data_IF_960368034898
#
_entry.id   IF_960368034898
#
_cell.length_a   1.000
_cell.length_b   1.000
_cell.length_c   1.000
_cell.angle_alpha   90.00
_cell.angle_beta   90.00
_cell.angle_gamma   90.00
#
_symmetry.space_group_name_H-M   'P 1'
#
loop_
_entity.id
_entity.type
_entity.pdbx_description
1 polymer ?
#
# COMPACT_ATOMS: atom_id res chain seq x y z
N UNK A 1 -2.22 25.28 1.07
CA UNK A 1 -1.82 25.08 2.43
C UNK A 1 -1.40 23.37 2.18
N UNK A 2 -0.20 23.04 1.49
CA UNK A 2 0.24 21.36 1.09
C UNK A 2 1.28 21.12 1.95
N UNK A 3 1.82 21.87 3.40
CA UNK A 3 2.66 21.42 3.86
C UNK A 3 2.25 20.94 5.23
N UNK A 4 1.41 21.38 5.37
CA UNK A 4 0.87 21.06 6.93
C UNK A 4 1.10 19.71 6.99
N UNK A 5 1.55 18.77 8.17
CA UNK A 5 1.10 17.30 8.40
C UNK A 5 0.22 16.70 8.41
N UNK A 6 -0.51 17.32 7.24
CA UNK A 6 -2.26 16.20 7.05
C UNK A 6 -1.97 14.92 7.20
N UNK A 7 -1.03 14.21 6.60
CA UNK A 7 -0.26 13.13 6.20
C UNK A 7 -0.60 12.07 6.95
N UNK A 8 -0.34 12.95 8.50
CA UNK A 8 -0.04 12.29 9.75
C UNK A 8 -1.78 12.08 10.94
N UNK A 9 -2.27 13.46 10.46
CA UNK A 9 -3.65 13.54 10.70
C UNK A 9 -4.93 12.61 10.04
N UNK A 10 -4.37 12.17 8.55
CA UNK A 10 -5.18 11.48 7.90
C UNK A 10 -4.82 10.45 7.84
N UNK A 11 -3.44 9.93 8.60
CA UNK A 11 -2.77 8.83 8.52
C UNK A 11 -3.59 7.43 9.84
N UNK A 12 -3.89 6.57 8.87
CA UNK A 12 -4.42 4.67 9.28
C UNK A 12 -3.77 5.09 10.84
N UNK A 13 -2.81 5.24 11.47
CA UNK A 13 -1.69 5.34 11.99
C UNK A 13 -2.29 6.01 13.74
N UNK A 14 -3.08 6.74 13.55
CA UNK A 14 -3.61 7.79 14.13
C UNK A 14 -4.84 7.06 14.43
N UNK A 15 -5.61 6.47 13.35
CA UNK A 15 -6.77 5.73 13.47
C UNK A 15 -6.71 4.92 14.32
N UNK A 16 -5.82 3.89 14.31
CA UNK A 16 -5.80 2.56 14.56
C UNK A 16 -5.34 2.57 15.98
N UNK A 17 -3.74 4.61 16.64
CA UNK A 17 -3.81 4.74 17.45
C UNK A 17 -5.04 4.76 19.04
N UNK A 18 -6.09 5.57 18.15
CA UNK A 18 -6.90 6.04 18.84
C UNK A 18 -8.28 5.07 19.08
N UNK A 19 -8.35 3.99 18.15
CA UNK A 19 -8.99 2.71 18.68
C UNK A 19 -8.33 1.90 19.42
N UNK A 20 -7.24 1.89 19.73
CA UNK A 20 -6.38 0.66 20.30
C UNK A 20 -6.24 1.70 21.92
N UNK A 21 -6.55 3.16 22.01
CA UNK A 21 -6.97 3.42 23.34
C UNK A 21 -8.39 3.53 23.75
N UNK A 22 -9.31 3.55 22.65
CA UNK A 22 -10.46 3.59 22.99
C UNK A 22 -10.82 2.29 23.63
N UNK A 23 -10.34 1.10 23.04
CA UNK A 23 -10.47 -0.09 23.51
C UNK A 23 -9.56 -0.42 24.91
N UNK A 24 -8.46 -0.01 25.16
CA UNK A 24 -8.01 0.57 26.41
C UNK A 24 -8.73 1.01 27.75
N UNK A 25 -9.75 2.11 27.38
CA UNK A 25 -10.55 2.89 28.09
C UNK A 25 -12.00 1.85 28.34
N UNK A 26 -12.01 0.93 26.82
CA UNK A 26 -13.19 -0.29 27.26
C UNK A 26 -12.95 -1.33 28.41
N UNK A 27 -11.90 -1.74 28.13
CA UNK A 27 -11.11 -2.68 28.79
C UNK A 27 -11.83 -3.13 30.15
N UNK A 28 -11.98 -2.12 31.02
CA UNK A 28 -12.75 -2.00 32.15
C UNK A 28 -14.14 -2.42 32.19
N UNK A 29 -14.49 -2.30 31.41
CA UNK A 29 -16.23 -2.27 31.29
C UNK A 29 -16.41 -4.00 30.77
N UNK A 30 -15.49 -4.18 29.91
CA UNK A 30 -15.68 -5.62 28.97
C UNK A 30 -15.01 -6.86 30.08
N UNK A 31 -14.17 -6.46 30.78
CA UNK A 31 -13.52 -7.27 31.93
C UNK A 31 -14.37 -7.95 32.91
N UNK A 32 -15.42 -7.55 33.40
CA UNK A 32 -17.10 -8.07 33.58
C UNK A 32 -17.58 -9.38 33.18
N UNK A 33 -17.29 -9.15 31.68
CA UNK A 33 -17.64 -10.83 31.24
C UNK A 33 -16.95 -11.83 31.24
N UNK A 34 -17.46 -12.64 32.19
CA UNK A 34 -16.61 -13.80 32.17
C UNK A 34 -16.26 -14.95 31.27
N UNK A 35 -16.95 -14.77 29.83
CA UNK A 35 -16.05 -16.03 28.74
C UNK A 35 -15.50 -15.56 28.64
N UNK A 36 -14.33 -15.56 28.38
CA UNK A 36 -13.06 -15.27 27.43
C UNK A 36 -13.06 -15.18 25.95
N UNK A 37 -13.83 -16.58 25.14
CA UNK A 37 -14.02 -16.78 23.50
C UNK A 37 -14.85 -15.46 23.50
N UNK A 38 -16.05 -14.84 23.88
CA UNK A 38 -16.90 -14.39 23.83
C UNK A 38 -16.53 -12.37 24.08
N UNK A 39 -15.45 -12.93 24.90
CA UNK A 39 -14.36 -11.13 24.62
C UNK A 39 -13.39 -11.35 23.84
N UNK A 40 -12.92 -12.18 23.24
CA UNK A 40 -11.73 -12.26 22.54
C UNK A 40 -12.50 -11.55 20.87
N UNK A 41 -13.67 -12.14 20.52
CA UNK A 41 -14.53 -12.04 19.84
C UNK A 41 -15.61 -10.81 19.55
N UNK A 42 -15.83 -10.18 20.85
CA UNK A 42 -16.40 -8.83 20.96
C UNK A 42 -15.36 -7.64 21.19
N UNK A 43 -14.13 -7.77 21.22
CA UNK A 43 -13.39 -7.04 21.16
C UNK A 43 -12.57 -7.30 20.17
N UNK A 44 -12.43 -8.25 19.21
CA UNK A 44 -12.02 -8.08 17.91
C UNK A 44 -13.04 -7.79 16.62
N UNK A 45 -13.99 -7.98 16.95
CA UNK A 45 -15.39 -7.35 16.10
C UNK A 45 -15.63 -6.30 16.41
N UNK A 46 -15.34 -5.12 17.30
CA UNK A 46 -15.53 -4.12 18.17
C UNK A 46 -14.40 -2.88 17.23
N UNK A 47 -13.55 -4.27 17.68
CA UNK A 47 -12.06 -2.99 16.61
C UNK A 47 -12.23 -3.08 15.33
N UNK A 48 -12.46 -3.99 14.21
CA UNK A 48 -12.65 -3.89 13.49
C UNK A 48 -13.88 -3.39 12.55
N UNK A 49 -15.30 -3.25 13.96
CA UNK A 49 -16.49 -2.03 13.39
C UNK A 49 -15.89 -0.80 13.48
N UNK A 50 -14.80 -0.51 14.52
CA UNK A 50 -14.39 0.61 14.99
C UNK A 50 -13.73 1.50 14.08
N UNK A 51 -12.43 0.87 13.80
CA UNK A 51 -11.70 0.91 12.27
C UNK A 51 -12.56 1.47 10.73
N UNK A 52 -13.48 0.14 10.45
CA UNK A 52 -13.94 0.00 9.06
C UNK A 52 -14.85 1.48 9.66
N UNK A 53 -15.90 1.64 10.58
CA UNK A 53 -16.57 2.76 10.77
C UNK A 53 -15.92 4.33 10.43
N UNK A 54 -14.80 4.10 11.00
CA UNK A 54 -13.85 5.70 10.48
C UNK A 54 -13.66 5.48 9.55
N UNK A 55 -13.19 4.72 8.34
CA UNK A 55 -13.07 4.20 7.26
C UNK A 55 -14.13 4.66 6.11
N UNK A 56 -15.38 4.73 6.38
CA UNK A 56 -16.44 4.12 5.57
C UNK A 56 -16.96 5.79 5.91
N UNK A 57 -16.44 6.50 6.75
CA UNK A 57 -16.66 8.05 6.61
C UNK A 57 -15.32 8.74 5.64
N UNK A 58 -14.59 8.22 5.86
CA UNK A 58 -13.46 8.78 4.96
C UNK A 58 -13.56 8.29 3.11
N UNK A 59 -13.67 7.14 2.85
CA UNK A 59 -14.16 6.89 1.45
C UNK A 59 -15.27 7.67 0.98
N UNK A 60 -15.66 7.67 1.68
CA UNK A 60 -17.20 9.06 1.18
C UNK A 60 -16.81 10.45 0.90
N UNK A 61 -15.43 10.40 1.55
CA UNK A 61 -15.25 12.12 1.10
C UNK A 61 -13.85 11.96 0.18
N UNK A 62 -13.65 10.70 -0.72
CA UNK A 62 -12.15 10.68 -1.52
C UNK A 62 -12.49 9.89 -2.66
N UNK A 63 -13.72 9.77 -2.93
CA UNK A 63 -13.67 9.41 -4.61
C UNK A 63 -12.87 8.24 -5.06
N UNK A 64 -12.23 7.31 -4.28
CA UNK A 64 -11.55 6.75 -5.08
C UNK A 64 -12.10 5.60 -5.83
N UNK A 65 -11.18 5.45 -6.94
CA UNK A 65 -11.63 4.02 -8.41
C UNK A 65 -11.28 3.15 -7.85
N UNK A 66 -12.02 1.85 -8.49
CA UNK A 66 -11.86 0.52 -7.78
C UNK A 66 -11.27 -0.33 -8.78
N UNK A 67 -10.53 0.22 -9.35
CA UNK A 67 -9.92 0.00 -10.72
C UNK A 67 -8.98 -1.63 -10.34
N UNK A 68 -8.65 -1.72 -9.04
CA UNK A 68 -7.33 -2.60 -9.05
C UNK A 68 -8.18 -4.04 -8.21
N UNK A 69 -9.50 -3.80 -7.61
CA UNK A 69 -10.21 -4.82 -6.86
C UNK A 69 -10.74 -5.87 -7.88
N UNK A 70 -11.51 -5.20 -9.29
CA UNK A 70 -11.84 -5.86 -10.55
C UNK A 70 -10.90 -6.84 -11.10
N UNK A 71 -9.68 -6.53 -11.23
CA UNK A 71 -8.23 -7.05 -11.76
C UNK A 71 -7.94 -8.00 -11.01
N UNK A 72 -7.71 -7.89 -9.65
CA UNK A 72 -7.39 -8.61 -9.02
C UNK A 72 -8.39 -9.80 -8.79
N UNK A 73 -10.02 -9.54 -8.62
CA UNK A 73 -10.98 -10.87 -8.98
C UNK A 73 -11.62 -11.61 -10.06
N UNK A 74 -10.85 -10.99 -10.99
CA UNK A 74 -10.76 -11.45 -12.32
C UNK A 74 -9.42 -12.22 -12.80
N UNK A 75 -8.81 -12.02 -12.22
CA UNK A 75 -7.49 -13.41 -11.56
C UNK A 75 -7.44 -14.60 -11.19
N UNK A 76 -8.73 -14.63 -10.30
CA UNK A 76 -9.09 -15.93 -9.57
C UNK A 76 -8.58 -15.65 -8.61
N UNK A 77 -7.31 -15.19 -8.19
CA UNK A 77 -6.68 -14.76 -7.00
C UNK A 77 -6.84 -14.68 -5.57
N UNK A 78 -8.55 -13.77 -5.26
CA UNK A 78 -9.03 -13.10 -4.31
C UNK A 78 -10.00 -14.39 -4.14
N UNK A 79 -11.18 -14.98 -5.22
CA UNK A 79 -11.45 -15.89 -4.98
C UNK A 79 -11.17 -17.59 -3.99
N UNK A 80 -9.67 -17.59 -4.48
CA UNK A 80 -8.96 -18.79 -4.43
C UNK A 80 -8.10 -18.39 -3.10
N UNK A 81 -7.78 -17.25 -2.55
CA UNK A 81 -7.23 -16.79 -1.22
C UNK A 81 -8.23 -16.96 -0.50
N UNK A 82 -9.62 -16.22 -0.56
CA UNK A 82 -10.75 -16.21 -0.30
C UNK A 82 -11.40 -17.69 0.49
N UNK A 83 -11.45 -18.69 -0.32
CA UNK A 83 -11.74 -20.04 0.15
C UNK A 83 -10.91 -20.77 1.08
N UNK A 84 -9.09 -20.82 0.31
CA UNK A 84 -8.06 -21.04 1.27
C UNK A 84 -7.97 -20.66 2.93
N UNK A 85 -8.39 -19.17 3.00
CA UNK A 85 -8.87 -18.25 4.12
C UNK A 85 -9.82 -19.15 4.76
N UNK A 86 -10.96 -19.40 4.62
CA UNK A 86 -11.97 -19.60 4.98
C UNK A 86 -11.89 -21.26 5.24
N UNK A 87 -11.37 -22.26 4.60
CA UNK A 87 -10.98 -23.68 4.66
C UNK A 87 -10.28 -23.93 6.28
N UNK A 88 -9.18 -22.69 6.05
CA UNK A 88 -8.26 -22.82 7.22
C UNK A 88 -8.61 -22.21 8.62
N UNK A 89 -9.75 -21.45 8.45
CA UNK A 89 -10.50 -20.89 9.95
C UNK A 89 -12.04 -22.01 10.09
N UNK A 90 -12.60 -22.83 9.03
CA UNK A 90 -12.74 -24.17 9.85
C UNK A 90 -11.89 -25.16 10.04
N UNK A 91 -11.36 -25.56 9.58
CA UNK A 91 -10.72 -26.54 9.85
C UNK A 91 -9.78 -26.08 11.24
N UNK A 92 -9.45 -25.03 11.73
CA UNK A 92 -9.09 -24.15 13.00
C UNK A 92 -10.05 -24.38 13.86
N UNK A 93 -11.22 -24.08 13.54
CA UNK A 93 -12.18 -24.52 14.47
C UNK A 93 -12.89 -25.45 14.89
N UNK A 94 -12.49 -26.70 14.07
CA UNK A 94 -13.12 -27.80 13.62
C UNK A 94 -11.75 -28.77 15.03
N UNK A 95 -10.72 -28.29 14.34
CA UNK A 95 -9.35 -29.00 15.50
C UNK A 95 -9.20 -28.57 16.45
N UNK A 96 -9.18 -27.34 17.01
CA UNK A 96 -9.22 -26.26 18.07
C UNK A 96 -10.43 -26.91 19.07
N UNK A 97 -11.59 -27.07 18.66
CA UNK A 97 -12.62 -27.06 19.24
C UNK A 97 -12.70 -27.68 20.88
N UNK A 98 -12.35 -28.69 21.08
CA UNK A 98 -11.75 -29.69 22.28
C UNK A 98 -10.77 -28.52 23.06
N UNK A 99 -9.39 -28.05 22.47
CA UNK A 99 -8.43 -27.09 22.97
C UNK A 99 -8.59 -25.97 23.28
N UNK A 100 -9.80 -25.59 22.85
CA UNK A 100 -10.00 -23.78 23.38
C UNK A 100 -11.53 -24.33 24.27
N UNK A 101 -11.95 -25.51 24.99
CA UNK A 101 -13.00 -26.06 25.68
C UNK A 101 -12.19 -26.19 26.66
N UNK A 102 -11.01 -26.91 26.91
CA UNK A 102 -10.30 -27.09 28.25
C UNK A 102 -8.55 -27.06 27.99
N UNK A 103 -7.58 -26.64 28.64
CA UNK A 103 -6.24 -26.02 28.84
C UNK A 103 -5.72 -27.36 29.45
N UNK A 104 -5.22 -27.74 27.89
CA UNK A 104 -3.97 -28.66 28.21
C UNK A 104 -2.61 -28.22 28.04
N UNK A 105 -2.28 -28.91 29.04
CA UNK A 105 -0.78 -28.69 29.78
C UNK A 105 0.41 -29.37 28.76
N UNK A 106 0.48 -28.47 28.13
CA UNK A 106 1.89 -28.70 26.53
C UNK A 106 1.63 -29.47 25.33
N UNK A 107 1.76 -28.70 24.27
CA UNK A 107 2.56 -29.18 23.08
C UNK A 107 2.30 -28.50 22.21
N UNK A 108 3.29 -28.51 21.16
CA UNK A 108 3.50 -27.83 19.99
C UNK A 108 2.35 -27.63 19.05
N UNK A 109 2.01 -26.35 18.72
CA UNK A 109 0.83 -25.86 18.18
C UNK A 109 0.93 -26.54 16.60
N UNK A 110 0.41 -27.42 16.23
CA UNK A 110 0.17 -28.26 14.61
C UNK A 110 -0.18 -26.65 14.02
N UNK A 111 0.10 -26.49 12.84
CA UNK A 111 -0.18 -25.09 11.96
C UNK A 111 0.16 -23.88 12.30
N UNK A 112 1.20 -23.77 13.73
CA UNK A 112 1.11 -22.14 13.94
C UNK A 112 1.73 -21.12 12.51
N UNK A 113 2.15 -21.89 11.57
CA UNK A 113 3.03 -20.94 10.74
C UNK A 113 2.16 -20.63 9.80
N UNK A 114 0.71 -21.67 9.61
CA UNK A 114 -0.43 -21.03 8.92
C UNK A 114 -1.12 -20.19 9.32
N UNK A 115 -1.57 -20.21 10.57
CA UNK A 115 -2.08 -19.23 11.06
C UNK A 115 -1.68 -17.61 11.62
N UNK A 116 -0.21 -17.81 11.38
CA UNK A 116 0.84 -16.40 11.06
C UNK A 116 0.43 -15.95 9.98
N UNK A 117 0.55 -16.70 8.84
CA UNK A 117 0.41 -16.07 7.44
C UNK A 117 -0.99 -15.48 7.42
N UNK A 118 -1.93 -16.68 7.66
CA UNK A 118 -3.56 -16.04 7.54
C UNK A 118 -3.53 -14.72 8.28
N UNK A 119 -3.51 -14.47 9.64
CA UNK A 119 -3.32 -13.42 10.20
C UNK A 119 -2.92 -12.12 9.75
N UNK A 120 -1.51 -12.67 9.31
CA UNK A 120 -0.93 -11.29 8.51
C UNK A 120 -1.44 -11.53 6.95
N UNK A 121 -1.75 -11.77 6.43
CA UNK A 121 -2.83 -11.55 5.33
C UNK A 121 -3.94 -10.50 5.76
N UNK A 122 -4.69 -10.97 6.59
CA UNK A 122 -5.86 -9.97 7.22
C UNK A 122 -5.28 -8.67 7.06
N UNK A 123 -4.03 -8.63 7.79
CA UNK A 123 -3.80 -6.92 8.51
C UNK A 123 -3.23 -6.21 6.97
N UNK A 124 -2.60 -6.82 6.22
CA UNK A 124 -1.89 -6.28 4.78
C UNK A 124 -2.88 -6.53 3.84
N UNK A 125 -4.18 -7.05 3.85
CA UNK A 125 -5.64 -6.44 3.32
C UNK A 125 -6.23 -5.43 3.57
N UNK A 126 -6.17 -5.37 5.17
CA UNK A 126 -6.58 -3.96 5.80
C UNK A 126 -6.01 -3.12 4.77
N UNK A 127 -4.74 -2.64 5.11
CA UNK A 127 -3.67 -2.05 4.84
C UNK A 127 -3.62 -1.86 3.33
N UNK A 128 -4.08 -2.58 2.60
CA UNK A 128 -4.01 -2.49 1.01
C UNK A 128 -5.11 -1.71 0.87
N UNK A 129 -5.94 -2.33 1.20
CA UNK A 129 -7.34 -1.26 1.26
C UNK A 129 -7.76 0.08 1.51
N UNK A 130 -6.36 0.52 2.25
CA UNK A 130 -6.21 1.79 2.97
C UNK A 130 -5.49 2.48 2.18
N UNK A 131 -4.22 2.16 1.49
CA UNK A 131 -3.01 2.50 1.11
C UNK A 131 -3.08 1.95 -0.10
N UNK A 132 -3.35 2.59 -1.25
CA UNK A 132 -3.30 2.00 -2.45
C UNK A 132 -2.04 1.37 -3.06
N UNK A 133 -0.85 1.99 -2.68
CA UNK A 133 0.20 1.79 -2.67
C UNK A 133 0.72 0.96 -2.07
N UNK A 134 0.57 0.10 -1.01
CA UNK A 134 0.82 -1.28 0.22
C UNK A 134 0.31 -2.07 -0.49
N UNK A 135 -0.26 -2.32 -1.52
CA UNK A 135 -0.69 -3.49 -2.14
C UNK A 135 0.33 -4.35 -2.55
N UNK A 136 1.43 -3.95 -2.58
CA UNK A 136 3.02 -4.81 -2.72
C UNK A 136 3.24 -5.85 -1.75
N UNK A 137 2.90 -5.44 -0.79
CA UNK A 137 2.56 -6.31 1.03
C UNK A 137 2.06 -7.01 0.59
N UNK A 138 0.69 -6.73 0.48
CA UNK A 138 -0.51 -7.97 0.59
C UNK A 138 0.01 -9.30 -0.95
N UNK A 139 0.39 -9.11 -1.86
CA UNK A 139 0.14 -10.14 -2.82
C UNK A 139 1.32 -10.89 -2.69
N UNK A 140 2.76 -11.00 -1.66
CA UNK A 140 3.01 -12.60 -1.56
C UNK A 140 2.17 -13.30 -0.53
N UNK A 141 1.54 -12.54 0.90
CA UNK A 141 0.80 -13.48 1.93
C UNK A 141 -0.46 -13.80 0.84
N UNK A 142 -0.60 -13.85 0.12
CA UNK A 142 -1.89 -14.05 -0.43
C UNK A 142 -1.55 -15.13 -1.12
N UNK A 143 -0.42 -15.56 -2.03
CA UNK A 143 0.39 -16.44 -2.78
C UNK A 143 0.49 -17.53 -1.81
N UNK A 144 0.93 -17.29 -0.58
CA UNK A 144 1.44 -18.30 0.48
C UNK A 144 -0.08 -19.13 1.25
N UNK A 145 -1.25 -18.47 0.96
CA UNK A 145 -2.58 -18.49 1.67
C UNK A 145 -3.37 -19.77 0.52
N UNK A 146 -3.09 -19.19 -0.93
CA UNK A 146 -3.21 -20.00 -2.04
C UNK A 146 -3.16 -20.94 -2.36
N UNK A 147 -1.75 -21.29 -1.82
CA UNK A 147 -0.62 -22.67 -1.65
C UNK A 147 -1.10 -23.18 -0.53
N UNK A 148 -1.98 -22.99 0.41
CA UNK A 148 -2.06 -24.00 1.25
C UNK A 148 -3.43 -25.07 1.23
N UNK A 149 -4.23 -24.32 -0.69
CA UNK A 149 -4.83 -25.38 -1.13
C UNK A 149 -4.71 -26.47 -1.46
N UNK A 150 -3.01 -26.28 -2.05
CA UNK A 150 -2.21 -27.71 -2.18
C UNK A 150 -2.00 -28.59 -0.90
N UNK A 151 -2.07 -28.21 0.08
CA UNK A 151 -1.78 -29.27 1.24
C UNK A 151 -3.18 -29.75 1.73
N UNK A 152 -3.04 -31.09 1.56
CA UNK A 152 -4.08 -32.46 1.35
C UNK A 152 -4.08 -32.38 3.48
N UNK A 153 -2.88 -32.65 4.11
CA UNK A 153 -3.22 -32.52 5.52
C UNK A 153 -4.68 -31.50 6.00
N UNK A 154 -4.36 -30.35 5.54
CA UNK A 154 -5.65 -29.24 6.03
C UNK A 154 -6.51 -29.64 5.81
N UNK A 155 -6.70 -29.89 4.46
CA UNK A 155 -8.34 -30.75 3.92
C UNK A 155 -9.09 -31.62 4.97
N UNK A 156 -7.56 -32.76 5.13
CA UNK A 156 -8.18 -33.68 6.08
C UNK A 156 -8.43 -33.55 7.70
N UNK A 157 -8.30 -32.80 7.78
CA UNK A 157 -8.40 -31.93 8.90
C UNK A 157 -9.78 -31.39 9.25
N UNK A 158 -10.56 -31.13 8.13
CA UNK A 158 -11.75 -30.34 7.66
C UNK A 158 -12.86 -31.75 7.51
N UNK A 159 -12.08 -32.97 7.93
CA UNK A 159 -12.89 -34.26 7.19
C UNK A 159 -13.50 -34.60 6.22
N UNK A 160 -12.76 -33.59 5.11
CA UNK A 160 -12.82 -33.74 3.72
C UNK A 160 -12.21 -34.82 3.29
N UNK A 161 -12.37 -36.10 2.54
CA UNK A 161 -11.58 -37.05 3.25
C UNK A 161 -11.51 -37.27 1.02
N UNK A 162 -10.66 -36.40 0.56
CA UNK A 162 -9.94 -36.70 -0.76
C UNK A 162 -9.36 -37.39 -0.97
N UNK A 163 -9.59 -38.32 -2.20
CA UNK A 163 -8.40 -39.36 -3.08
C UNK A 163 -6.96 -38.53 -3.22
N UNK A 164 -6.07 -38.88 -3.02
CA UNK A 164 -4.60 -38.00 -3.60
C UNK A 164 -4.33 -38.14 -5.13
N UNK A 165 -5.06 -38.53 -6.09
CA UNK A 165 -5.20 -38.42 -7.69
C UNK A 165 -5.90 -36.92 -7.80
N UNK A 166 -7.39 -37.28 -7.02
CA UNK A 166 -8.21 -36.30 -7.27
C UNK A 166 -8.22 -34.90 -6.90
N UNK A 167 -7.52 -34.89 -5.24
CA UNK A 167 -6.97 -33.42 -4.98
C UNK A 167 -5.91 -33.00 -6.02
N UNK A 168 -4.85 -33.95 -6.28
CA UNK A 168 -4.04 -33.57 -7.48
C UNK A 168 -4.21 -33.12 -8.66
N UNK A 169 -5.26 -33.63 -9.46
CA UNK A 169 -6.29 -32.90 -10.64
C UNK A 169 -7.05 -31.62 -10.50
N UNK A 170 -7.60 -31.55 -8.84
CA UNK A 170 -8.50 -29.93 -8.75
C UNK A 170 -7.23 -29.39 -8.55
N UNK A 171 -6.05 -29.42 -8.02
CA UNK A 171 -4.94 -28.36 -8.09
C UNK A 171 -4.41 -27.72 -9.13
N UNK A 172 -4.39 -29.27 -10.11
CA UNK A 172 -3.90 -28.89 -11.58
C UNK A 172 -4.72 -27.49 -12.07
N UNK A 173 -6.17 -28.05 -12.12
CA UNK A 173 -6.95 -27.02 -12.75
C UNK A 173 -6.92 -25.53 -11.93
N UNK A 174 -7.19 -25.78 -10.69
CA UNK A 174 -6.32 -24.00 -10.33
C UNK A 174 -6.07 -23.75 -11.12
N UNK A 175 -4.56 -24.31 -10.67
CA UNK A 175 -3.67 -23.64 -11.69
C UNK A 175 -3.59 -23.24 -13.26
N UNK A 176 -3.92 -24.13 -13.84
CA UNK A 176 -4.24 -23.79 -14.93
C UNK A 176 -5.42 -22.62 -15.97
N UNK A 177 -6.32 -22.46 -14.66
CA UNK A 177 -7.37 -21.25 -14.63
C UNK A 177 -6.90 -20.08 -14.36
N UNK A 178 -5.52 -20.30 -13.29
CA UNK A 178 -5.10 -19.13 -12.76
C UNK A 178 -4.24 -18.55 -14.01
N UNK A 179 -3.65 -19.56 -14.63
CA UNK A 179 -2.25 -18.78 -15.51
C UNK A 179 -3.17 -18.55 -17.15
N UNK A 180 -4.45 -18.90 -17.21
CA UNK A 180 -5.00 -18.33 -18.62
C UNK A 180 -5.22 -17.33 -18.46
N UNK A 181 -5.75 -16.46 -17.16
CA UNK A 181 -5.93 -14.82 -17.01
C UNK A 181 -4.60 -14.25 -16.95
N UNK A 182 -3.87 -14.73 -15.72
CA UNK A 182 -2.46 -14.30 -15.66
C UNK A 182 -1.39 -14.43 -16.92
N UNK A 183 -1.55 -15.02 -17.81
CA UNK A 183 -0.67 -15.17 -18.87
C UNK A 183 -0.56 -14.11 -19.65
N UNK A 184 -2.18 -13.40 -20.29
CA UNK A 184 -2.51 -12.57 -20.67
C UNK A 184 -1.98 -11.07 -19.79
N UNK A 185 -2.13 -11.15 -18.46
CA UNK A 185 -2.07 -9.73 -17.93
C UNK A 185 -0.37 -9.43 -17.86
N UNK A 186 0.39 -10.38 -17.70
CA UNK A 186 1.90 -11.01 -17.59
C UNK A 186 2.99 -10.19 -18.64
N UNK A 187 2.05 -11.09 -19.57
CA UNK A 187 2.51 -10.52 -21.28
C UNK A 187 2.20 -9.20 -21.92
N UNK A 188 1.31 -8.33 -21.18
CA UNK A 188 0.38 -6.50 -21.62
C UNK A 188 1.65 -6.24 -20.59
N UNK A 189 1.61 -6.49 -19.44
CA UNK A 189 2.87 -5.73 -18.78
C UNK A 189 4.31 -6.05 -19.14
N UNK A 190 5.16 -7.22 -19.79
CA UNK A 190 6.28 -7.45 -19.68
C UNK A 190 6.20 -6.59 -21.44
N UNK A 191 5.44 -6.82 -22.17
CA UNK A 191 5.09 -6.04 -23.46
C UNK A 191 5.59 -4.56 -23.47
N UNK A 192 4.88 -3.40 -22.06
CA UNK A 192 5.46 -2.54 -21.51
C UNK A 192 7.07 -2.51 -21.57
N UNK A 193 7.71 -2.78 -22.79
CA UNK A 193 9.08 -2.38 -22.07
C UNK A 193 9.45 -0.47 -22.86
N UNK A 194 8.55 -0.23 -21.67
CA UNK A 194 8.65 1.24 -22.40
C UNK A 194 9.88 1.76 -21.06
N UNK A 195 10.99 1.95 -22.01
CA UNK A 195 12.08 3.20 -21.85
C UNK A 195 11.02 4.22 -22.05
N UNK A 196 11.28 5.20 -21.00
CA UNK A 196 10.95 6.84 -20.73
C UNK A 196 11.41 7.40 -21.45
N UNK A 197 10.43 7.71 -22.69
CA UNK A 197 11.22 8.43 -23.74
C UNK A 197 10.48 9.73 -23.60
N UNK A 198 11.04 10.68 -23.29
CA UNK A 198 10.71 11.92 -23.26
C UNK A 198 11.94 13.11 -24.21
N UNK A 199 11.44 13.42 -25.13
CA UNK A 199 12.78 13.73 -26.06
C UNK A 199 12.51 15.31 -26.03
N UNK A 200 11.57 16.11 -25.15
CA UNK A 200 12.01 17.24 -24.78
C UNK A 200 12.73 17.51 -23.35
N UNK A 201 12.64 16.27 -22.72
CA UNK A 201 13.52 16.06 -21.36
C UNK A 201 15.04 15.90 -21.45
N UNK A 202 14.74 14.73 -22.18
CA UNK A 202 16.61 14.69 -22.88
C UNK A 202 17.23 15.68 -23.72
N UNK A 203 16.78 16.62 -24.57
CA UNK A 203 16.89 17.75 -24.86
C UNK A 203 17.64 18.81 -23.85
N UNK A 204 16.65 18.73 -23.01
CA UNK A 204 16.90 19.83 -21.83
C UNK A 204 18.63 19.52 -20.88
N UNK A 205 18.62 18.43 -20.95
CA UNK A 205 19.76 17.52 -20.20
C UNK A 205 20.92 17.54 -21.35
N UNK A 206 20.85 17.88 -22.72
CA UNK A 206 21.94 17.59 -23.40
C UNK A 206 22.14 18.98 -23.42
N UNK A 207 21.66 19.87 -23.28
CA UNK A 207 21.39 21.76 -23.26
C UNK A 207 22.53 22.00 -21.95
N UNK A 208 22.00 21.57 -21.06
CA UNK A 208 22.39 21.51 -19.76
C UNK A 208 23.77 21.19 -19.80
N UNK A 209 24.20 19.66 -20.23
CA UNK A 209 25.72 19.35 -20.41
C UNK A 209 26.69 20.11 -20.78
N UNK A 210 25.84 20.81 -22.20
CA UNK A 210 27.07 21.42 -23.16
C UNK A 210 27.07 22.94 -22.97
N UNK A 211 26.05 24.26 -22.33
CA UNK A 211 25.82 25.14 -22.43
C UNK A 211 25.90 25.62 -20.77
N UNK A 212 25.96 24.96 -20.06
CA UNK A 212 26.32 25.29 -18.28
C UNK A 212 27.68 24.81 -17.12
N UNK A 213 27.62 25.55 -16.77
CA UNK A 213 28.98 25.15 -15.89
C UNK A 213 28.64 23.75 -14.91
N UNK A 214 30.09 22.98 -14.12
CA UNK A 214 29.06 22.43 -13.84
C UNK A 214 28.58 22.39 -12.32
N UNK A 215 29.39 24.17 -11.76
CA UNK A 215 28.96 24.48 -10.38
C UNK A 215 27.37 25.29 -10.49
N UNK A 216 26.98 25.24 -11.71
CA UNK A 216 25.40 25.96 -11.76
C UNK A 216 24.36 25.41 -11.22
N UNK A 217 23.89 26.22 -10.33
CA UNK A 217 22.55 25.45 -9.48
C UNK A 217 21.10 25.46 -10.23
N UNK A 218 20.43 24.21 -10.51
CA UNK A 218 18.88 24.63 -11.07
C UNK A 218 18.22 24.42 -10.03
N UNK A 219 16.82 25.40 -9.95
CA UNK A 219 16.52 24.97 -9.46
C UNK A 219 14.47 24.90 -10.19
N UNK A 220 13.70 24.33 -9.68
CA UNK A 220 12.17 23.62 -10.48
C UNK A 220 11.40 22.72 -9.64
N UNK A 221 10.90 21.88 -10.25
CA UNK A 221 10.29 20.90 -9.45
C UNK A 221 10.52 19.71 -8.91
N UNK A 222 10.34 19.01 -7.90
CA UNK A 222 11.23 18.05 -7.47
C UNK A 222 11.53 16.75 -8.70
N UNK A 223 10.04 16.67 -9.78
CA UNK A 223 10.24 15.04 -10.52
C UNK A 223 11.51 15.61 -11.07
N UNK A 224 11.50 16.62 -11.59
CA UNK A 224 12.45 17.90 -13.35
C UNK A 224 14.17 17.29 -12.27
N UNK A 225 13.82 18.33 -11.23
CA UNK A 225 15.60 18.28 -10.68
C UNK A 225 16.25 16.75 -10.28
N UNK A 226 15.41 15.60 -9.57
CA UNK A 226 15.78 14.65 -9.07
C UNK A 226 16.17 14.41 -11.30
N UNK A 227 15.78 14.27 -11.66
CA UNK A 227 16.17 13.74 -13.19
C UNK A 227 17.54 14.55 -13.65
N UNK A 228 17.45 15.84 -13.68
CA UNK A 228 18.41 16.80 -14.13
C UNK A 228 19.63 16.69 -12.77
N UNK A 229 19.78 15.92 -11.67
CA UNK A 229 20.76 15.45 -10.55
C UNK A 229 21.04 14.32 -11.50
N UNK A 230 20.66 13.17 -11.71
CA UNK A 230 20.89 11.90 -12.39
C UNK A 230 21.28 11.98 -13.68
N UNK A 231 21.09 13.06 -14.59
CA UNK A 231 21.70 13.06 -16.02
C UNK A 231 22.83 13.66 -15.89
N UNK A 232 22.58 14.79 -15.26
CA UNK A 232 23.68 15.44 -15.20
C UNK A 232 24.89 16.12 -14.62
N UNK A 233 24.39 15.87 -12.85
CA UNK A 233 25.24 15.61 -11.90
C UNK A 233 25.37 17.34 -11.55
N UNK A 234 24.45 17.91 -11.90
CA UNK A 234 24.40 19.74 -11.51
C UNK A 234 24.05 19.60 -10.29
N UNK A 235 24.48 20.64 -9.33
CA UNK A 235 24.03 20.70 -7.83
C UNK A 235 22.62 21.60 -8.72
N UNK A 236 20.98 20.96 -7.53
CA UNK A 236 19.81 20.84 -7.39
C UNK A 236 19.75 21.95 -6.01
N UNK A 237 18.68 23.04 -5.88
CA UNK A 237 18.10 23.53 -5.14
C UNK A 237 17.20 22.43 -4.25
N UNK A 238 16.10 21.89 -5.11
CA UNK A 238 15.05 21.38 -4.86
C UNK A 238 14.67 19.52 -5.03
N UNK A 239 15.08 19.14 -3.76
CA UNK A 239 15.39 17.66 -3.59
C UNK A 239 14.36 16.97 -3.19
N UNK A 240 13.91 15.75 -3.66
CA UNK A 240 12.71 14.93 -3.22
C UNK A 240 12.51 14.68 -1.88
N UNK A 241 13.30 14.90 -1.02
CA UNK A 241 13.65 14.61 0.47
C UNK A 241 12.68 15.18 1.62
N UNK A 242 11.35 15.10 1.65
CA UNK A 242 10.16 15.78 2.47
C UNK A 242 10.48 15.58 4.09
N UNK A 243 11.31 14.73 4.47
CA UNK A 243 11.87 14.42 6.20
C UNK A 243 12.54 15.92 6.61
N UNK A 244 13.01 16.29 5.70
CA UNK A 244 14.46 17.19 6.54
C UNK A 244 13.15 18.72 6.46
N UNK A 245 13.21 19.41 7.40
CA UNK A 245 12.73 20.64 7.52
C UNK A 245 13.03 21.81 6.36
N UNK A 246 14.18 21.69 6.43
CA UNK A 246 15.35 22.69 6.03
C UNK A 246 14.82 22.92 3.97
N UNK A 247 14.85 21.46 3.94
CA UNK A 247 14.48 20.80 2.62
C UNK A 247 13.09 21.26 2.39
N UNK A 248 12.34 21.63 3.06
CA UNK A 248 10.63 21.78 2.78
C UNK A 248 10.41 23.15 2.77
N UNK A 249 11.11 24.11 3.55
CA UNK A 249 11.46 25.20 3.34
C UNK A 249 12.34 26.25 2.07
N UNK A 250 12.49 25.30 1.97
CA UNK A 250 13.68 25.36 0.48
C UNK A 250 12.64 25.25 -1.04
N UNK A 251 11.91 24.14 -0.80
CA UNK A 251 11.06 23.05 -1.48
C UNK A 251 10.07 24.62 -1.51
N UNK A 252 9.66 25.14 -0.60
CA UNK A 252 7.89 25.88 -0.64
C UNK A 252 8.71 27.73 -1.45
N UNK A 253 9.66 28.19 -1.32
CA UNK A 253 10.42 29.07 -1.83
C UNK A 253 10.20 28.97 -3.47
N UNK A 254 10.85 28.08 -3.69
CA UNK A 254 11.17 27.07 -4.88
C UNK A 254 9.52 26.68 -6.46
N UNK A 255 8.62 26.44 -5.15
CA UNK A 255 7.56 26.55 -5.45
C UNK A 255 6.49 27.75 -5.84
N UNK A 256 6.95 28.80 -5.24
CA UNK A 256 6.73 29.91 -5.01
C UNK A 256 6.69 30.67 -6.35
N UNK A 257 7.38 30.29 -7.31
CA UNK A 257 6.89 30.90 -8.77
C UNK A 257 5.64 30.82 -9.08
N UNK A 258 4.89 29.19 -8.92
CA UNK A 258 3.93 28.91 -9.69
C UNK A 258 2.72 29.28 -8.62
N UNK A 259 2.79 30.02 -7.80
CA UNK A 259 2.04 31.09 -6.90
C UNK A 259 1.80 32.49 -6.94
N UNK A 260 0.71 33.20 -6.84
CA UNK A 260 0.27 34.52 -7.64
C UNK A 260 1.13 35.50 -6.56
N UNK A 261 2.31 35.64 -6.20
CA UNK A 261 3.40 36.26 -5.52
C UNK A 261 3.72 37.30 -6.82
N UNK A 262 4.53 38.30 -6.27
CA UNK A 262 5.18 39.28 -7.55
C UNK A 262 6.12 38.60 -7.56
N UNK A 263 6.67 38.71 -9.19
CA UNK A 263 7.92 38.12 -10.00
C UNK A 263 9.19 38.47 -8.80
N UNK A 264 9.24 39.70 -8.73
CA UNK A 264 10.48 40.68 -8.25
C UNK A 264 10.77 40.17 -6.87
N UNK A 265 9.93 39.88 -5.70
CA UNK A 265 10.17 38.77 -4.62
C UNK A 265 10.18 37.22 -4.89
N UNK A 266 9.84 36.77 -6.20
CA UNK A 266 10.29 35.54 -6.00
C UNK A 266 11.71 35.61 -6.55
N UNK A 267 12.18 36.35 -7.43
CA UNK A 267 13.70 36.58 -8.03
C UNK A 267 14.73 36.57 -7.08
N UNK A 268 14.26 37.72 -6.24
CA UNK A 268 15.23 37.79 -5.22
C UNK A 268 15.21 36.79 -4.39
N UNK A 269 14.57 35.84 -4.34
CA UNK A 269 14.52 34.60 -3.06
C UNK A 269 15.14 33.71 -3.96
N UNK A 270 14.79 33.39 -4.86
CA UNK A 270 15.81 33.10 -5.74
C UNK A 270 16.96 33.09 -5.91
N UNK A 271 17.03 33.96 -6.42
CA UNK A 271 18.62 34.70 -5.99
C UNK A 271 19.35 34.14 -4.89
N UNK A 272 18.82 34.75 -3.73
CA UNK A 272 19.23 34.36 -2.28
C UNK A 272 19.70 33.13 -2.22
N UNK A 273 18.98 31.90 -2.61
CA UNK A 273 19.15 30.85 -2.50
C UNK A 273 20.78 30.24 -3.66
N UNK A 274 21.22 31.48 -4.26
CA UNK A 274 21.97 30.63 -5.13
C UNK A 274 21.72 30.02 -6.33
N UNK A 275 20.14 30.54 -7.14
CA UNK A 275 19.65 29.34 -7.78
C UNK A 275 20.52 30.53 -9.30
N UNK A 276 20.90 29.55 -10.76
CA UNK A 276 21.14 30.33 -11.89
C UNK A 276 20.11 29.78 -12.81
N UNK A 277 20.06 28.85 -12.90
CA UNK A 277 18.58 28.40 -13.84
C UNK A 277 17.02 28.16 -13.29
N UNK A 278 16.10 28.11 -13.26
CA UNK A 278 14.84 27.19 -13.53
C UNK A 278 14.57 26.99 -14.18
N UNK A 279 14.03 25.43 -14.29
CA UNK A 279 13.13 24.70 -15.06
C UNK A 279 11.96 24.76 -14.77
N UNK A 280 11.25 25.78 -15.93
CA UNK A 280 9.76 25.96 -15.81
C UNK A 280 9.22 24.60 -16.73
N UNK A 281 7.93 24.05 -16.28
CA UNK A 281 7.44 23.17 -17.00
C UNK A 281 5.82 23.88 -17.18
N UNK A 282 5.22 23.93 -18.43
CA UNK A 282 3.68 24.62 -18.42
C UNK A 282 2.88 24.18 -17.93
N UNK A 283 2.71 22.83 -17.90
CA UNK A 283 1.17 22.39 -17.35
C UNK A 283 1.03 22.77 -15.98
N UNK A 284 2.10 23.06 -14.59
CA UNK A 284 2.26 23.39 -14.08
C UNK A 284 0.88 24.91 -13.73
N UNK A 285 0.77 25.29 -14.93
CA UNK A 285 0.15 26.51 -14.56
C UNK A 285 -0.59 26.55 -15.59
N UNK A 286 -1.40 25.44 -16.36
CA UNK A 286 -2.20 24.67 -16.91
C UNK A 286 -3.23 25.12 -16.11
N UNK A 287 -4.68 26.01 -16.75
CA UNK A 287 -5.89 26.09 -15.94
C UNK A 287 -6.70 24.86 -15.43
N UNK A 288 -7.19 23.90 -14.52
CA UNK A 288 -7.64 23.34 -14.42
C UNK A 288 -8.96 22.86 -15.41
N UNK A 289 -8.83 21.66 -15.75
CA UNK A 289 -10.11 21.36 -16.69
C UNK A 289 -10.97 21.65 -16.20
N UNK A 290 -12.28 22.25 -16.65
CA UNK A 290 -13.41 22.83 -15.94
C UNK A 290 -14.23 21.53 -15.84
N UNK A 291 -14.13 21.12 -14.61
CA UNK A 291 -14.99 20.05 -13.97
C UNK A 291 -16.69 20.23 -14.33
#
# INVERSE_FOLDING_TARGET
MLFGNEMLLTSLYLASIIASLMMVLLDPVLNKISLRPFYITLSSSCFVAGTLGIKFGFAKLLQIEDDTLQKLSNTWLIPSASVGIFLFVVSFFFSERNELLWRSKGREKPHAEVFYNAVQTFCYSVMALLIMRLKLFMTPHLCICCAILANNEVLRSINIRLEKRIHAVLVVAIVAAMASEGKSNIEKQLRIKGEYSNPEQELLFDWILKETKPTDVFAGTMPVMANVKLSTLRPILNHPHYEDVGIRERTEKVYSVFSRKPINEVHNTLKKMGANYFVFQLFNCAPEPSR
#
